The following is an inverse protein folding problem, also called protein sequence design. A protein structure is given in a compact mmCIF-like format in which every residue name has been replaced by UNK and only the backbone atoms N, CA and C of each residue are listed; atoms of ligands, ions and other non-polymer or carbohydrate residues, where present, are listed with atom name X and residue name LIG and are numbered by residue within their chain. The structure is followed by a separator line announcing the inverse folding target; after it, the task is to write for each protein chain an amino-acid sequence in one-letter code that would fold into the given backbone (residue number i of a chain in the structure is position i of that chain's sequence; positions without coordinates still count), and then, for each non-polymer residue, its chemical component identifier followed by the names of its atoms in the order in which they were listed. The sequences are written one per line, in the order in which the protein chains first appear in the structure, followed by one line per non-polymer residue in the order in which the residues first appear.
data_IF_749323875093
#
_entry.id   IF_749323875093
#
_cell.length_a   1.000
_cell.length_b   1.000
_cell.length_c   1.000
_cell.angle_alpha   90.00
_cell.angle_beta   90.00
_cell.angle_gamma   90.00
#
_symmetry.space_group_name_H-M   'P 1'
#
loop_
_entity.id
_entity.type
_entity.pdbx_description
1 polymer ?
#
# COMPACT_ATOMS: atom_id res chain seq x y z
N UNK A 1 -83.64 -9.15 -8.72
CA UNK A 1 -83.14 -10.23 -9.43
C UNK A 1 -82.24 -9.76 -10.60
N UNK A 2 -82.20 -8.55 -10.72
CA UNK A 2 -81.45 -8.11 -11.75
C UNK A 2 -79.64 -7.44 -11.46
N UNK A 3 -79.83 -7.50 -10.33
CA UNK A 3 -78.55 -6.32 -9.41
C UNK A 3 -78.04 -7.56 -9.03
N UNK A 4 -78.30 -8.47 -9.03
CA UNK A 4 -77.77 -10.04 -8.50
C UNK A 4 -76.88 -10.27 -9.81
N UNK A 5 -77.14 -10.19 -11.09
CA UNK A 5 -76.71 -11.15 -11.89
C UNK A 5 -75.52 -10.20 -12.67
N UNK A 6 -75.92 -8.52 -12.70
CA UNK A 6 -74.85 -7.70 -12.93
C UNK A 6 -73.51 -7.40 -11.43
N UNK A 7 -73.88 -7.79 -10.71
CA UNK A 7 -72.68 -8.16 -9.45
C UNK A 7 -72.12 -9.61 -9.89
N UNK A 8 -72.36 -10.36 -9.98
CA UNK A 8 -71.97 -11.79 -10.85
C UNK A 8 -71.49 -11.82 -11.92
N UNK A 9 -71.59 -10.75 -12.55
CA UNK A 9 -71.12 -10.88 -13.83
C UNK A 9 -69.50 -9.82 -13.51
N UNK A 10 -69.49 -8.78 -12.92
CA UNK A 10 -68.39 -8.14 -12.42
C UNK A 10 -67.84 -8.45 -11.84
N UNK A 11 -68.02 -9.28 -10.93
CA UNK A 11 -67.08 -10.35 -10.04
C UNK A 11 -66.56 -11.32 -10.58
N UNK A 12 -67.00 -11.57 -12.03
CA UNK A 12 -66.28 -13.12 -12.67
C UNK A 12 -65.58 -12.30 -13.50
N UNK A 13 -65.78 -10.71 -14.37
CA UNK A 13 -64.74 -9.94 -15.02
C UNK A 13 -63.80 -9.46 -14.18
N UNK A 14 -63.73 -9.43 -12.50
CA UNK A 14 -62.52 -8.81 -11.73
C UNK A 14 -61.82 -9.94 -11.65
N UNK A 15 -62.47 -11.10 -11.65
CA UNK A 15 -61.54 -12.45 -11.38
C UNK A 15 -60.63 -12.94 -12.45
N UNK A 16 -61.53 -12.58 -13.85
CA UNK A 16 -60.55 -12.79 -14.59
C UNK A 16 -59.95 -12.23 -15.23
N UNK A 17 -59.72 -10.63 -15.00
CA UNK A 17 -58.68 -9.83 -15.14
C UNK A 17 -57.52 -9.62 -14.15
N UNK A 18 -57.62 -10.58 -13.03
CA UNK A 18 -56.82 -10.32 -11.60
C UNK A 18 -55.71 -11.89 -12.05
N UNK A 19 -56.86 -12.86 -12.74
CA UNK A 19 -55.75 -13.88 -13.02
C UNK A 19 -54.93 -13.39 -14.31
N UNK A 20 -55.60 -13.09 -15.17
CA UNK A 20 -54.52 -12.06 -16.41
C UNK A 20 -53.59 -11.59 -15.96
N UNK A 21 -53.66 -10.56 -15.14
CA UNK A 21 -52.69 -9.87 -14.31
C UNK A 21 -51.24 -10.57 -13.93
N UNK A 22 -52.05 -11.47 -12.88
CA UNK A 22 -51.28 -12.89 -12.34
C UNK A 22 -50.36 -13.16 -13.65
N UNK A 23 -51.14 -13.78 -14.89
CA UNK A 23 -50.25 -14.87 -15.72
C UNK A 23 -49.23 -13.60 -16.17
N UNK A 24 -49.43 -12.24 -16.40
CA UNK A 24 -48.50 -11.26 -17.09
C UNK A 24 -46.77 -11.07 -16.05
N UNK A 25 -47.77 -11.06 -14.79
CA UNK A 25 -46.63 -11.20 -13.83
C UNK A 25 -46.05 -12.20 -13.54
N UNK A 26 -46.16 -13.57 -13.44
CA UNK A 26 -45.33 -14.72 -13.70
C UNK A 26 -44.53 -15.04 -14.82
N UNK A 27 -44.97 -14.28 -16.01
CA UNK A 27 -44.47 -14.71 -17.28
C UNK A 27 -43.26 -13.68 -17.01
N UNK A 28 -43.28 -12.49 -16.69
CA UNK A 28 -42.54 -11.45 -16.87
C UNK A 28 -41.29 -11.70 -15.69
N UNK A 29 -41.74 -12.19 -14.76
CA UNK A 29 -40.70 -13.32 -13.63
C UNK A 29 -39.63 -14.35 -14.30
N UNK A 30 -40.80 -15.41 -14.64
CA UNK A 30 -39.92 -16.14 -15.50
C UNK A 30 -38.82 -15.76 -16.42
N UNK A 31 -39.14 -14.78 -17.44
CA UNK A 31 -38.71 -14.32 -18.60
C UNK A 31 -37.49 -13.64 -17.63
N UNK A 32 -37.29 -12.68 -16.65
CA UNK A 32 -36.16 -11.85 -16.05
C UNK A 32 -35.37 -12.89 -15.27
N UNK A 33 -35.69 -13.80 -14.88
CA UNK A 33 -35.36 -14.73 -13.15
C UNK A 33 -35.80 -13.88 -11.98
N UNK A 34 -36.39 -12.97 -12.18
CA UNK A 34 -36.16 -12.37 -10.63
C UNK A 34 -37.25 -12.03 -10.12
N UNK A 35 -38.01 -12.22 -8.77
CA UNK A 35 -39.39 -12.05 -8.78
C UNK A 35 -39.62 -10.95 -8.41
N UNK A 36 -39.13 -9.71 -8.19
CA UNK A 36 -39.65 -8.42 -8.05
C UNK A 36 -38.74 -8.26 -9.49
N UNK A 37 -39.82 -7.13 -10.03
CA UNK A 37 -38.84 -6.43 -11.25
C UNK A 37 -39.35 -5.29 -10.90
N UNK A 38 -40.57 -4.59 -10.14
CA UNK A 38 -41.02 -3.24 -9.92
C UNK A 38 -40.70 -2.88 -8.01
N UNK A 39 -40.31 -2.04 -7.74
CA UNK A 39 -40.32 -1.42 -6.13
C UNK A 39 -41.90 -1.87 -5.71
N UNK A 40 -43.22 -1.14 -6.71
CA UNK A 40 -44.38 -1.21 -6.03
C UNK A 40 -44.36 -3.01 -6.11
N UNK A 41 -44.20 -4.43 -6.28
CA UNK A 41 -44.37 -5.54 -6.15
C UNK A 41 -44.20 -6.07 -4.43
N UNK A 42 -43.22 -5.35 -4.33
CA UNK A 42 -42.65 -5.97 -2.59
C UNK A 42 -41.78 -4.78 -2.22
N UNK A 43 -42.46 -3.62 -1.90
CA UNK A 43 -41.79 -2.42 -1.53
C UNK A 43 -40.77 -3.13 -0.40
N UNK A 44 -40.62 -4.02 0.60
CA UNK A 44 -39.62 -4.22 1.64
C UNK A 44 -38.94 -4.84 0.66
N UNK A 45 -39.21 -5.78 -0.07
CA UNK A 45 -37.84 -6.47 -0.30
C UNK A 45 -37.38 -6.13 -1.56
N UNK A 46 -37.74 -4.79 -2.12
CA UNK A 46 -37.01 -4.06 -3.02
C UNK A 46 -35.77 -3.07 -2.44
N UNK A 47 -36.46 -2.74 -1.51
CA UNK A 47 -35.40 -1.83 -0.70
C UNK A 47 -34.82 -2.36 0.05
N UNK A 48 -34.55 -3.85 0.87
CA UNK A 48 -34.07 -5.32 1.50
C UNK A 48 -32.69 -5.20 -0.20
N UNK A 49 -33.33 -5.18 -0.91
CA UNK A 49 -32.27 -5.60 -2.44
C UNK A 49 -31.51 -4.62 -2.75
N UNK A 50 -31.70 -2.87 -2.32
CA UNK A 50 -30.89 -1.84 -2.60
C UNK A 50 -30.00 -2.00 -1.43
N UNK A 51 -30.04 -1.93 -0.15
CA UNK A 51 -29.32 -2.12 0.62
C UNK A 51 -28.14 -3.16 0.20
N UNK A 52 -28.62 -4.38 0.25
CA UNK A 52 -27.73 -5.74 0.00
C UNK A 52 -26.90 -5.17 -1.26
N UNK A 53 -27.66 -4.85 -1.97
CA UNK A 53 -26.60 -4.36 -3.79
C UNK A 53 -25.39 -2.95 -3.32
N UNK A 54 -26.35 -2.37 -2.50
CA UNK A 54 -24.80 -1.00 -1.92
C UNK A 54 -23.75 -1.68 -0.70
N UNK A 55 -23.98 -3.02 0.20
CA UNK A 55 -22.96 -3.35 0.81
C UNK A 55 -22.44 -4.72 -0.23
N UNK A 56 -22.85 -4.75 -1.56
CA UNK A 56 -21.99 -5.95 -1.69
C UNK A 56 -21.10 -4.86 -3.04
N UNK A 57 -21.54 -3.86 -3.66
CA UNK A 57 -20.12 -2.41 -4.20
C UNK A 57 -20.13 -2.17 -3.00
N UNK A 58 -20.20 -2.09 -1.96
CA UNK A 58 -18.91 -1.37 -1.03
C UNK A 58 -18.06 -2.83 -0.40
N UNK A 59 -18.70 -3.62 -0.65
CA UNK A 59 -17.70 -5.10 -0.19
C UNK A 59 -16.60 -5.30 -1.16
N UNK A 60 -17.10 -4.83 -2.56
CA UNK A 60 -16.08 -5.37 -4.05
C UNK A 60 -15.42 -4.11 -3.96
N UNK A 61 -15.31 -2.85 -3.56
CA UNK A 61 -14.50 -1.64 -3.67
C UNK A 61 -13.68 -1.77 -2.60
N UNK A 62 -13.62 -2.64 -1.17
CA UNK A 62 -12.90 -2.86 0.21
C UNK A 62 -12.10 -4.03 -0.60
N UNK A 63 -12.47 -5.33 -1.10
CA UNK A 63 -11.88 -5.97 -2.10
C UNK A 63 -10.48 -5.57 -3.07
N UNK A 64 -10.99 -4.49 -3.86
CA UNK A 64 -10.04 -3.95 -4.51
C UNK A 64 -8.96 -3.11 -4.03
N UNK A 65 -9.31 -2.67 -2.75
CA UNK A 65 -8.46 -1.82 -1.79
C UNK A 65 -7.92 -3.00 -0.70
N UNK A 66 -7.90 -4.00 -0.84
CA UNK A 66 -7.23 -5.03 -0.34
C UNK A 66 -5.78 -5.51 -1.26
N UNK A 67 -6.54 -5.97 -2.70
CA UNK A 67 -5.55 -5.86 -3.65
C UNK A 67 -4.71 -4.99 -3.96
N UNK A 68 -5.00 -3.74 -4.08
CA UNK A 68 -4.23 -2.62 -3.88
C UNK A 68 -2.66 -2.51 -2.55
N UNK A 69 -3.43 -2.85 -1.66
CA UNK A 69 -2.89 -2.75 -0.38
C UNK A 69 -1.80 -3.75 -0.54
N UNK A 70 -2.14 -4.91 -0.86
CA UNK A 70 -1.10 -5.94 -0.92
C UNK A 70 -0.02 -6.14 -1.83
N UNK A 71 -0.46 -5.42 -3.44
CA UNK A 71 0.77 -5.13 -3.86
C UNK A 71 1.67 -4.24 -3.79
N UNK A 72 1.01 -3.19 -2.88
CA UNK A 72 2.36 -2.20 -2.70
C UNK A 72 3.02 -2.65 -1.70
N UNK A 73 2.50 -3.35 -0.22
CA UNK A 73 3.43 -3.63 0.61
C UNK A 73 4.17 -5.06 0.07
N UNK A 74 3.41 -6.08 -1.22
CA UNK A 74 4.79 -6.60 -1.90
C UNK A 74 5.74 -6.12 -2.55
N UNK A 75 5.29 -5.18 -3.06
CA UNK A 75 6.63 -3.93 -3.90
C UNK A 75 7.79 -3.57 -2.86
N UNK A 76 7.10 -3.07 -2.00
CA UNK A 76 8.17 -2.02 -0.50
C UNK A 76 8.79 -3.78 0.12
N UNK A 77 8.39 -5.11 0.26
CA UNK A 77 8.81 -6.20 1.02
C UNK A 77 10.27 -6.55 0.01
N UNK A 78 10.01 -6.77 -1.20
CA UNK A 78 10.97 -6.55 -2.24
C UNK A 78 12.38 -5.74 -1.86
N UNK A 79 11.48 -4.47 -1.95
CA UNK A 79 12.64 -3.60 -1.74
C UNK A 79 13.39 -3.15 -0.78
N UNK A 80 12.66 -4.19 0.30
CA UNK A 80 13.46 -4.05 1.88
C UNK A 80 14.59 -5.35 1.99
N UNK A 81 13.70 -6.56 1.06
CA UNK A 81 15.01 -7.65 0.86
C UNK A 81 16.17 -7.12 0.33
N UNK A 82 15.91 -6.49 -0.50
CA UNK A 82 17.40 -5.87 -1.52
C UNK A 82 18.45 -5.10 -0.72
N UNK A 83 17.27 -4.37 0.00
CA UNK A 83 18.10 -3.44 1.01
C UNK A 83 18.85 -3.52 2.29
N UNK A 84 17.97 -5.03 2.69
CA UNK A 84 18.93 -6.08 4.09
C UNK A 84 19.78 -6.76 3.28
N UNK A 85 19.79 -7.12 1.91
CA UNK A 85 21.15 -7.64 1.49
C UNK A 85 22.22 -6.75 1.41
N UNK A 86 22.35 -5.35 1.13
CA UNK A 86 22.75 -4.46 0.87
C UNK A 86 23.66 -3.84 2.12
N UNK A 87 22.69 -4.31 3.30
CA UNK A 87 23.67 -3.06 4.41
C UNK A 87 24.40 -4.51 5.00
N UNK A 88 23.95 -5.56 4.89
CA UNK A 88 24.51 -7.26 5.08
C UNK A 88 26.12 -6.75 4.34
N UNK A 89 25.96 -6.58 3.22
CA UNK A 89 27.06 -6.49 2.07
C UNK A 89 28.29 -5.38 2.67
N UNK A 90 27.19 -4.21 3.35
CA UNK A 90 28.29 -3.69 3.85
C UNK A 90 28.37 -3.08 5.42
N UNK A 91 27.86 -4.21 6.42
CA UNK A 91 28.34 -4.50 7.57
C UNK A 91 29.80 -5.13 7.01
N UNK A 92 29.73 -6.03 6.79
CA UNK A 92 30.82 -7.13 6.20
C UNK A 92 31.63 -6.06 5.98
N UNK A 93 31.69 -5.07 4.95
CA UNK A 93 33.27 -4.34 4.35
C UNK A 93 33.66 -3.71 5.72
N UNK A 94 32.73 -3.05 6.30
CA UNK A 94 33.35 -2.27 7.77
C UNK A 94 33.96 -2.77 8.52
N UNK A 95 33.01 -4.24 9.21
CA UNK A 95 34.36 -5.04 9.90
C UNK A 95 35.65 -5.90 9.39
N UNK A 96 35.62 -5.77 7.63
CA UNK A 96 37.11 -6.38 7.74
C UNK A 96 37.85 -4.65 7.15
N UNK A 97 37.44 -4.19 7.59
CA UNK A 97 37.89 -2.37 7.33
C UNK A 97 38.66 -2.16 8.66
N UNK A 98 37.64 -3.05 9.93
CA UNK A 98 38.44 -2.90 11.36
C UNK A 98 39.96 -3.44 11.20
N UNK A 99 40.21 -4.24 10.53
CA UNK A 99 41.54 -5.18 10.31
C UNK A 99 42.56 -4.15 10.39
N UNK A 100 43.20 -4.09 11.22
CA UNK A 100 44.70 -2.66 11.96
C UNK A 100 46.32 -3.57 11.08
N UNK A 101 45.49 -4.63 9.97
CA UNK A 101 47.04 -5.03 9.09
C UNK A 101 46.70 -4.87 7.57
N UNK A 102 45.47 -4.00 7.56
CA UNK A 102 45.21 -3.36 6.45
C UNK A 102 46.15 -2.17 5.81
N UNK A 103 46.61 -2.04 4.34
CA UNK A 103 47.30 -1.01 3.80
C UNK A 103 46.50 -0.42 3.45
N UNK A 104 46.83 1.17 2.91
CA UNK A 104 45.95 2.11 2.46
C UNK A 104 45.57 1.84 0.80
N UNK A 105 46.38 1.30 0.15
CA UNK A 105 45.91 0.44 -0.84
C UNK A 105 44.49 -0.70 -0.87
N UNK A 106 44.33 -1.16 0.13
CA UNK A 106 43.54 -1.84 0.60
C UNK A 106 41.93 -1.32 1.00
N UNK A 107 42.47 -0.28 1.71
CA UNK A 107 41.73 0.61 2.70
C UNK A 107 40.65 1.49 1.73
N UNK A 108 41.40 1.85 0.32
CA UNK A 108 40.59 2.62 -0.68
C UNK A 108 40.25 1.76 -1.41
N UNK A 109 40.21 0.47 -1.53
CA UNK A 109 39.48 -0.54 -2.13
C UNK A 109 38.12 -0.70 -1.40
N UNK A 110 38.52 -1.02 0.18
CA UNK A 110 37.38 -0.91 0.84
C UNK A 110 35.98 0.43 0.65
N UNK A 111 36.87 1.36 0.92
CA UNK A 111 36.25 2.65 0.62
C UNK A 111 35.21 2.37 -0.67
N UNK A 112 36.15 2.55 -1.93
CA UNK A 112 35.58 2.35 -3.70
C UNK A 112 34.14 1.40 -3.02
N UNK A 113 34.47 -0.42 -2.40
CA UNK A 113 33.12 -1.14 -2.34
C UNK A 113 31.91 -0.69 -1.66
N UNK A 114 32.49 -0.09 -0.64
CA UNK A 114 31.44 0.64 0.53
C UNK A 114 30.46 1.63 -0.45
N UNK A 115 31.28 2.55 -1.30
CA UNK A 115 30.67 3.82 -2.50
C UNK A 115 29.40 2.78 -2.81
N UNK A 116 30.11 1.85 -3.98
CA UNK A 116 29.11 1.17 -4.41
C UNK A 116 27.82 0.49 -3.87
N UNK A 117 28.27 0.31 -2.61
CA UNK A 117 26.97 -0.07 -2.16
C UNK A 117 25.70 0.65 -1.78
N UNK A 118 26.48 2.14 -0.99
CA UNK A 118 26.24 3.15 -0.59
C UNK A 118 25.13 3.08 -1.74
N UNK A 119 25.63 3.83 -3.00
CA UNK A 119 24.77 4.00 -4.67
C UNK A 119 23.81 3.22 -4.65
N UNK A 120 24.00 1.95 -4.19
CA UNK A 120 22.63 0.81 -4.69
C UNK A 120 21.69 1.00 -3.56
N UNK A 121 22.34 1.55 -2.32
CA UNK A 121 21.02 1.17 -1.23
C UNK A 121 20.42 2.88 -1.83
N UNK A 122 21.20 3.72 -2.33
CA UNK A 122 20.55 5.13 -2.71
C UNK A 122 19.77 4.97 -4.10
N UNK A 123 19.99 4.14 -4.25
CA UNK A 123 19.08 3.85 -5.52
C UNK A 123 17.84 2.98 -5.18
N UNK A 124 17.96 2.11 -4.17
CA UNK A 124 16.48 1.24 -3.30
C UNK A 124 15.66 2.14 -2.45
N UNK A 125 16.62 3.11 -1.79
CA UNK A 125 15.67 4.25 -1.13
C UNK A 125 14.75 5.25 -2.18
N UNK A 126 15.47 5.57 -3.28
CA UNK A 126 14.69 6.13 -4.00
C UNK A 126 13.76 5.68 -5.52
N UNK A 127 13.98 4.49 -4.90
CA UNK A 127 13.05 3.27 -5.83
C UNK A 127 11.03 3.95 -6.28
N UNK A 128 11.08 3.53 -7.54
CA UNK A 128 9.49 4.41 -7.55
C UNK A 128 8.71 2.89 -8.35
N UNK A 129 7.49 2.87 -7.85
CA UNK A 129 6.58 1.97 -8.29
C UNK A 129 6.10 1.84 -9.99
N UNK A 130 5.27 1.26 -10.39
CA UNK A 130 5.14 1.00 -12.07
C UNK A 130 4.76 2.19 -12.20
N UNK A 131 3.95 3.44 -11.60
CA UNK A 131 3.75 4.50 -12.20
C UNK A 131 4.72 5.61 -12.15
N UNK A 132 5.91 5.49 -11.74
CA UNK A 132 7.00 6.35 -11.07
C UNK A 132 6.61 7.01 -10.19
N UNK A 133 6.20 6.79 -9.35
CA UNK A 133 5.41 7.03 -7.49
C UNK A 133 7.04 6.54 -7.27
N UNK A 134 7.35 7.70 -5.58
CA UNK A 134 8.44 7.36 -5.07
C UNK A 134 8.00 6.52 -3.46
N UNK A 135 8.23 5.14 -3.46
CA UNK A 135 8.20 4.41 -2.07
C UNK A 135 7.85 4.84 -0.98
N UNK A 136 9.43 5.50 -0.83
CA UNK A 136 9.69 5.68 0.72
C UNK A 136 9.56 7.37 0.74
N UNK A 137 8.72 8.13 -0.01
CA UNK A 137 8.38 9.59 0.03
C UNK A 137 6.97 9.57 0.81
N UNK A 138 6.48 8.40 1.49
CA UNK A 138 4.70 9.26 2.27
C UNK A 138 4.14 9.55 1.01
N UNK A 139 3.55 10.71 1.66
CA UNK A 139 2.71 11.46 0.39
C UNK A 139 3.40 12.11 -0.53
N UNK A 140 4.70 12.65 -0.49
CA UNK A 140 5.22 13.43 -1.37
C UNK A 140 6.12 12.20 -2.57
N UNK A 141 4.66 11.60 -3.15
CA UNK A 141 5.68 10.94 -4.04
C UNK A 141 6.10 10.95 -5.62
N UNK A 142 5.86 12.47 -5.82
CA UNK A 142 6.61 12.81 -7.05
C UNK A 142 8.34 13.17 -6.87
N UNK A 143 8.81 13.31 -5.76
CA UNK A 143 10.24 13.72 -5.49
C UNK A 143 10.35 12.41 -4.43
N UNK A 144 11.80 12.87 -4.96
CA UNK A 144 12.77 11.67 -4.51
C UNK A 144 13.01 11.79 -3.31
N UNK A 145 12.74 10.54 -2.33
CA UNK A 145 12.72 10.28 -0.73
C UNK A 145 13.66 10.80 -0.33
N UNK A 146 14.94 10.68 -1.02
CA UNK A 146 16.84 10.76 -0.28
C UNK A 146 17.53 11.73 -1.76
N UNK A 147 17.95 13.05 -0.88
CA UNK A 147 18.98 13.59 -1.95
C UNK A 147 20.25 12.95 -2.38
N UNK A 148 20.58 12.77 -3.26
CA UNK A 148 21.62 11.59 -3.91
C UNK A 148 23.27 11.94 -3.29
N UNK A 149 22.80 13.05 -3.27
CA UNK A 149 24.34 14.21 -3.18
C UNK A 149 24.79 14.09 -1.26
N UNK A 150 23.54 14.17 -0.95
CA UNK A 150 23.77 14.83 0.99
C UNK A 150 23.30 13.45 1.91
N UNK A 151 22.54 12.56 0.82
CA UNK A 151 21.89 11.73 1.79
C UNK A 151 20.56 12.12 2.73
N UNK A 152 20.30 13.47 2.61
CA UNK A 152 19.08 14.09 3.33
C UNK A 152 17.84 13.34 2.73
N UNK A 153 16.99 13.26 3.66
CA UNK A 153 15.50 13.24 3.63
C UNK A 153 14.70 14.17 2.80
N UNK A 154 14.19 13.70 1.98
CA UNK A 154 13.55 15.13 1.62
C UNK A 154 11.98 14.83 1.23
N UNK A 155 11.45 13.71 1.61
CA UNK A 155 10.35 12.99 1.06
C UNK A 155 8.92 13.92 2.41
N UNK A 156 8.28 13.01 2.77
CA UNK A 156 7.14 13.60 3.86
C UNK A 156 7.11 12.87 5.04
N UNK A 157 6.61 13.07 5.81
CA UNK A 157 6.62 12.39 7.22
C UNK A 157 5.62 11.70 7.54
N UNK A 158 4.53 11.47 6.92
CA UNK A 158 3.61 10.70 7.36
C UNK A 158 3.59 9.31 6.08
N UNK A 159 3.74 8.21 6.71
CA UNK A 159 3.22 6.90 5.63
C UNK A 159 2.14 6.34 5.29
N UNK A 160 1.83 6.51 4.05
CA UNK A 160 0.42 6.21 3.12
C UNK A 160 -0.20 5.14 4.23
N UNK A 161 -1.47 5.05 3.99
CA UNK A 161 -2.93 4.17 4.94
C UNK A 161 -3.33 4.73 3.58
N UNK A 162 -4.35 3.00 3.77
CA UNK A 162 -5.45 2.44 3.20
C UNK A 162 -6.58 2.03 3.46
N UNK A 163 -7.61 2.38 3.41
CA UNK A 163 -8.74 2.07 4.20
C UNK A 163 -9.21 0.76 3.52
N UNK A 164 -9.38 -0.38 4.37
CA UNK A 164 -9.39 -2.27 3.34
C UNK A 164 -10.72 -2.91 3.83
N UNK A 165 -11.35 -1.65 4.99
CA UNK A 165 -12.41 -2.07 5.47
C UNK A 165 -13.29 -0.83 6.17
N UNK A 166 -14.52 -1.46 6.19
CA UNK A 166 -15.65 -0.18 7.22
C UNK A 166 -14.72 0.62 8.25
N UNK A 167 -13.86 -0.53 8.81
CA UNK A 167 -13.44 0.08 10.48
C UNK A 167 -11.94 0.34 10.57
N UNK A 168 -11.37 0.01 9.14
CA UNK A 168 -10.06 -0.81 9.34
C UNK A 168 -9.43 -0.01 8.32
N UNK A 169 -8.06 0.48 8.89
CA UNK A 169 -7.09 1.53 7.77
C UNK A 169 -6.23 1.01 8.21
N UNK A 170 -5.01 0.61 7.30
CA UNK A 170 -3.73 0.05 7.18
C UNK A 170 -2.58 0.81 6.56
N UNK A 171 -1.86 0.86 7.34
CA UNK A 171 -0.58 1.46 6.64
C UNK A 171 -0.09 0.18 5.53
N UNK A 172 0.22 1.20 4.55
CA UNK A 172 0.91 0.26 3.70
C UNK A 172 2.22 0.56 2.63
N UNK A 173 2.99 1.90 2.99
CA UNK A 173 4.09 2.25 2.85
C UNK A 173 4.48 2.47 4.55
N UNK A 174 6.02 2.90 4.39
CA UNK A 174 6.78 3.31 5.46
C UNK A 174 7.48 4.60 4.66
N UNK A 175 8.00 5.72 5.46
CA UNK A 175 8.73 6.71 5.05
C UNK A 175 9.83 6.50 4.96
N UNK A 176 11.15 6.72 4.37
CA UNK A 176 11.96 7.00 4.24
C UNK A 176 13.19 6.75 5.68
N UNK A 177 12.36 8.15 6.20
CA UNK A 177 12.73 8.14 7.82
C UNK A 177 12.62 6.94 8.97
N UNK A 178 11.61 6.14 8.66
CA UNK A 178 11.72 5.08 9.46
C UNK A 178 12.21 3.76 8.90
N UNK A 179 12.62 3.79 7.51
CA UNK A 179 13.99 2.61 7.35
C UNK A 179 14.77 3.10 7.24
N UNK A 180 15.54 4.25 6.98
CA UNK A 180 16.98 4.58 6.81
C UNK A 180 17.42 5.65 7.46
N UNK A 181 16.57 5.87 8.41
CA UNK A 181 16.89 6.84 9.67
C UNK A 181 16.44 6.38 11.10
N UNK A 182 16.72 5.21 10.88
CA UNK A 182 16.49 5.02 12.91
C UNK A 182 17.55 3.99 13.31
N UNK A 183 18.76 3.87 12.42
CA UNK A 183 19.51 3.58 12.87
C UNK A 183 20.42 3.76 14.43
N UNK A 184 20.08 4.09 15.29
CA UNK A 184 20.13 4.32 16.54
C UNK A 184 20.63 3.54 18.20
N UNK A 185 19.90 2.70 17.91
CA UNK A 185 19.46 1.74 19.27
C UNK A 185 20.54 1.60 20.47
N UNK A 186 21.81 1.29 19.65
CA UNK A 186 22.95 1.04 20.56
C UNK A 186 24.16 2.02 20.28
N UNK A 187 23.83 2.48 19.48
CA UNK A 187 25.28 3.66 18.85
C UNK A 187 26.24 4.18 20.34
N UNK A 188 27.20 3.94 20.01
CA UNK A 188 28.08 5.09 21.10
C UNK A 188 27.91 6.50 20.08
N UNK A 189 28.26 7.78 21.27
CA UNK A 189 28.27 8.87 20.61
C UNK A 189 29.32 9.11 19.99
N UNK A 190 29.53 9.99 18.66
CA UNK A 190 30.26 10.54 18.01
C UNK A 190 31.97 10.88 18.70
N UNK A 191 33.16 10.47 17.93
CA UNK A 191 34.13 11.00 18.97
C UNK A 191 34.14 12.06 19.42
N UNK A 192 33.45 13.42 18.60
CA UNK A 192 32.99 14.86 19.20
C UNK A 192 32.25 14.91 20.72
N UNK A 193 31.97 13.92 20.86
CA UNK A 193 30.74 13.88 21.67
C UNK A 193 29.33 13.85 21.14
N UNK A 194 28.77 14.17 19.99
CA UNK A 194 27.88 14.06 19.76
C UNK A 194 27.01 13.11 19.26
N UNK A 195 25.45 13.16 19.32
CA UNK A 195 24.88 12.50 19.31
C UNK A 195 24.75 11.55 18.24
N UNK A 196 24.59 9.92 18.33
CA UNK A 196 25.08 9.29 16.94
C UNK A 196 24.48 9.42 15.59
N UNK A 197 24.95 9.02 14.78
CA UNK A 197 24.33 9.66 13.50
C UNK A 197 23.28 8.83 13.04
N UNK A 198 21.76 8.63 12.81
CA UNK A 198 20.77 7.93 12.40
C UNK A 198 20.43 7.73 11.28
N UNK A 199 21.27 8.34 10.24
CA UNK A 199 20.66 8.39 8.67
C UNK A 199 21.82 7.49 8.26
N UNK A 200 21.44 6.61 7.58
CA UNK A 200 22.17 5.26 6.73
C UNK A 200 23.05 5.60 6.13
N UNK A 201 22.56 6.59 4.95
CA UNK A 201 23.70 7.22 4.12
C UNK A 201 24.86 7.82 4.92
N UNK A 202 24.86 8.79 5.69
CA UNK A 202 25.75 9.75 6.23
C UNK A 202 26.72 9.00 7.20
N UNK A 203 26.02 7.51 7.62
CA UNK A 203 26.66 6.39 8.10
C UNK A 203 28.40 5.87 7.10
N UNK A 204 27.56 5.48 6.26
CA UNK A 204 28.38 5.26 5.58
C UNK A 204 29.41 6.21 4.83
N UNK A 205 28.88 7.29 4.56
CA UNK A 205 29.92 8.45 3.66
C UNK A 205 30.99 8.90 5.31
N UNK A 206 30.66 9.03 6.35
CA UNK A 206 31.52 9.18 7.35
C UNK A 206 32.46 7.87 7.21
N UNK A 207 32.02 6.66 7.04
CA UNK A 207 32.93 5.40 6.91
C UNK A 207 33.65 5.47 5.85
N UNK A 208 33.44 5.51 4.20
CA UNK A 208 33.90 5.76 3.37
C UNK A 208 35.14 7.09 3.64
N UNK A 209 34.88 7.86 4.61
CA UNK A 209 35.83 9.11 4.54
C UNK A 209 36.94 8.74 5.29
N UNK A 210 36.66 7.87 6.41
CA UNK A 210 37.80 7.39 7.37
C UNK A 210 38.55 6.60 6.99
N UNK A 211 38.00 5.50 5.97
CA UNK A 211 38.65 4.41 4.89
C UNK A 211 39.52 5.32 4.12
N UNK A 212 39.42 6.48 3.02
CA UNK A 212 40.15 7.73 2.58
C UNK A 212 41.28 8.02 3.11
N UNK A 213 41.14 8.27 4.58
CA UNK A 213 42.08 9.28 5.39
C UNK A 213 43.55 7.79 5.98
N UNK A 214 44.67 8.52 5.42
CA UNK A 214 45.88 7.89 5.54
C UNK A 214 45.76 7.37 7.08
N UNK A 215 46.76 6.54 7.69
CA UNK A 215 47.23 6.23 9.09
C UNK A 215 48.13 6.99 8.72
N UNK A 216 48.00 8.44 10.24
CA UNK A 216 49.49 9.08 10.64
C UNK A 216 49.98 8.13 11.46
#
# INVERSE_FOLDING_TARGET
MRISTQMMYEQSMRGVTNSQSLWLSYGEQMSTGKRINRPSDDPIAASQAVVLSQAQTQNSQYALARSFATTKVSLEENVLSQVTTAIQAAQEKIVNAGNGTLSDDDRASLATNLQGIRDQLMNLANSTDGNGRYIFSGYKTEAAAFDQATGDYKGGGTPISQQVDSARTMQISHTGTEVFDSFTSNAKPEPDGSTPETNLFKILDSAIEALNKPRS
#
